data_IF_499134531739
#
_entry.id   IF_499134531739
#
_cell.length_a   1.000
_cell.length_b   1.000
_cell.length_c   1.000
_cell.angle_alpha   90.00
_cell.angle_beta   90.00
_cell.angle_gamma   90.00
#
_symmetry.space_group_name_H-M   'P 1'
#
loop_
_entity.id
_entity.type
_entity.pdbx_description
1 polymer ?
#
# COMPACT_ATOMS: atom_id res chain seq x y z
N UNK A 1 -6.49 -16.01 -20.18
CA UNK A 1 -5.69 -14.83 -20.26
C UNK A 1 -5.24 -14.82 -18.36
N UNK A 2 -3.71 -14.98 -18.51
CA UNK A 2 -3.03 -15.24 -17.36
C UNK A 2 -3.40 -13.91 -16.42
N UNK A 3 -3.25 -14.10 -15.28
CA UNK A 3 -3.27 -13.20 -14.26
C UNK A 3 -2.36 -12.13 -13.96
N UNK A 4 -2.14 -10.87 -15.01
CA UNK A 4 -0.96 -10.56 -14.64
C UNK A 4 -0.86 -9.68 -13.66
N UNK A 5 -1.86 -9.72 -12.67
CA UNK A 5 -2.23 -8.88 -11.31
C UNK A 5 -1.24 -9.58 -10.40
N UNK A 6 -1.04 -10.93 -10.91
CA UNK A 6 -1.01 -11.59 -9.67
C UNK A 6 0.78 -11.61 -9.59
N UNK A 7 1.55 -11.58 -10.46
CA UNK A 7 2.70 -11.29 -10.57
C UNK A 7 3.42 -10.02 -10.63
N UNK A 8 2.62 -9.14 -10.55
CA UNK A 8 3.31 -7.68 -10.38
C UNK A 8 3.24 -7.74 -8.80
N UNK A 9 2.19 -7.27 -8.20
CA UNK A 9 1.77 -7.93 -6.45
C UNK A 9 2.78 -8.09 -5.93
N UNK A 10 3.04 -9.63 -6.26
CA UNK A 10 4.54 -10.12 -5.62
C UNK A 10 5.92 -9.34 -5.80
N UNK A 11 6.21 -9.17 -7.17
CA UNK A 11 7.41 -8.56 -7.46
C UNK A 11 7.33 -7.46 -6.78
N UNK A 12 6.69 -6.66 -6.72
CA UNK A 12 6.52 -5.29 -6.05
C UNK A 12 6.74 -5.53 -4.78
N UNK A 13 5.91 -6.46 -4.19
CA UNK A 13 6.37 -6.87 -2.59
C UNK A 13 7.42 -7.06 -2.26
N UNK A 14 8.31 -8.06 -3.35
CA UNK A 14 9.37 -8.73 -3.09
C UNK A 14 10.62 -7.30 -3.37
N UNK A 15 10.75 -6.27 -3.94
CA UNK A 15 11.34 -5.51 -4.12
C UNK A 15 11.31 -4.62 -3.08
N UNK A 16 10.05 -4.39 -2.61
CA UNK A 16 9.80 -3.49 -1.69
C UNK A 16 10.48 -3.72 -0.22
N UNK A 17 10.50 -4.94 -0.18
CA UNK A 17 11.00 -5.90 1.33
C UNK A 17 12.67 -5.80 1.22
N UNK A 18 12.89 -5.95 0.10
CA UNK A 18 14.54 -5.88 -0.23
C UNK A 18 14.78 -4.63 0.50
N UNK A 19 14.13 -3.23 -0.27
CA UNK A 19 14.59 -2.20 -0.26
C UNK A 19 14.57 -1.65 1.20
N UNK A 20 13.11 -2.36 1.77
CA UNK A 20 13.19 -1.98 3.78
C UNK A 20 14.37 -2.34 3.96
N UNK A 21 14.48 -3.56 3.92
CA UNK A 21 15.89 -4.09 4.64
C UNK A 21 16.96 -3.85 4.29
N UNK A 22 17.30 -2.64 3.67
CA UNK A 22 18.31 -2.02 3.22
C UNK A 22 18.85 -0.94 3.60
N UNK A 23 17.27 -0.17 3.60
CA UNK A 23 16.59 1.14 4.51
C UNK A 23 17.24 1.03 6.14
N UNK A 24 16.57 -0.48 6.62
CA UNK A 24 16.79 -0.37 7.93
C UNK A 24 18.32 -0.66 8.33
N UNK A 25 19.30 -1.42 7.38
CA UNK A 25 20.47 -1.53 7.41
C UNK A 25 21.35 -0.56 7.19
N UNK A 26 21.01 0.59 6.67
CA UNK A 26 21.83 2.18 6.65
C UNK A 26 21.65 2.66 7.74
N UNK A 27 20.09 2.79 8.42
CA UNK A 27 19.66 3.83 9.05
C UNK A 27 20.13 2.96 10.89
N UNK A 28 20.31 2.07 10.57
CA UNK A 28 21.36 1.48 11.73
C UNK A 28 19.94 0.75 12.96
N UNK A 29 18.75 0.75 12.36
CA UNK A 29 17.53 0.47 12.79
C UNK A 29 16.72 0.01 12.55
N UNK A 30 14.88 -1.09 13.03
CA UNK A 30 14.17 -1.14 12.24
C UNK A 30 13.74 0.25 11.45
N UNK A 31 12.81 0.31 11.04
CA UNK A 31 11.69 0.86 10.18
C UNK A 31 10.49 1.22 11.09
N UNK A 32 10.18 2.81 11.12
CA UNK A 32 9.32 3.20 12.02
C UNK A 32 8.14 2.62 10.96
N UNK A 33 7.01 2.92 11.87
CA UNK A 33 5.50 2.62 11.50
C UNK A 33 5.27 3.51 9.76
N UNK A 34 5.76 4.70 10.20
CA UNK A 34 5.31 6.07 8.93
C UNK A 34 6.29 5.54 7.73
N UNK A 35 7.57 5.28 8.39
CA UNK A 35 8.42 4.76 7.31
C UNK A 35 8.60 3.71 5.99
N UNK A 36 7.70 2.83 6.80
CA UNK A 36 6.95 1.58 6.30
C UNK A 36 6.04 1.79 5.26
N UNK A 37 5.23 2.56 5.40
CA UNK A 37 4.00 3.15 4.89
C UNK A 37 4.65 4.23 4.10
N UNK A 38 5.75 4.77 3.80
CA UNK A 38 6.02 5.31 2.66
C UNK A 38 6.55 4.44 1.43
N UNK A 39 7.32 3.46 2.25
CA UNK A 39 7.82 2.32 1.11
C UNK A 39 6.72 1.53 0.59
N UNK A 40 5.30 1.02 1.18
CA UNK A 40 4.39 1.00 0.34
C UNK A 40 3.77 1.39 0.07
N UNK A 41 3.45 2.93 0.03
CA UNK A 41 2.86 4.69 -0.96
C UNK A 41 3.49 3.94 -2.37
N UNK A 42 4.64 3.66 -2.71
CA UNK A 42 5.44 4.13 -3.85
C UNK A 42 4.58 3.31 -4.75
N UNK A 43 3.30 2.42 -4.44
CA UNK A 43 2.43 2.03 -5.51
C UNK A 43 2.90 1.58 -7.07
N UNK A 44 4.11 1.66 -7.34
CA UNK A 44 4.55 1.44 -8.94
C UNK A 44 6.08 0.88 -8.54
N UNK A 45 6.48 -0.21 -9.36
CA UNK A 45 7.56 -0.54 -8.83
C UNK A 45 9.20 0.63 -9.28
N UNK A 46 8.33 1.31 -10.88
CA UNK A 46 9.70 2.37 -10.70
C UNK A 46 9.75 3.51 -9.75
N UNK A 47 8.30 3.68 -8.64
CA UNK A 47 8.60 4.93 -7.95
C UNK A 47 9.46 4.15 -6.51
N UNK A 48 9.46 2.38 -6.42
CA UNK A 48 9.94 2.54 -5.57
C UNK A 48 11.30 2.04 -5.51
N UNK A 49 12.06 2.02 -6.99
CA UNK A 49 13.14 1.94 -7.57
C UNK A 49 14.09 3.52 -7.10
N UNK A 50 12.89 4.59 -7.66
CA UNK A 50 13.32 5.84 -6.79
C UNK A 50 13.92 5.86 -5.36
N UNK A 51 13.14 5.71 -4.82
CA UNK A 51 13.29 5.80 -3.52
C UNK A 51 14.26 4.47 -2.57
N UNK A 52 14.36 3.32 -3.91
CA UNK A 52 15.90 2.68 -3.75
C UNK A 52 17.04 3.02 -3.67
N UNK A 53 17.04 4.16 -4.73
CA UNK A 53 18.46 4.73 -5.18
C UNK A 53 18.80 5.79 -3.90
N UNK A 54 17.95 6.48 -3.93
CA UNK A 54 17.83 7.16 -2.26
C UNK A 54 18.32 6.51 -0.99
N UNK A 55 17.86 4.99 -1.09
CA UNK A 55 18.82 4.26 -0.01
C UNK A 55 19.98 4.03 -0.12
N UNK A 56 19.96 3.20 -1.84
CA UNK A 56 21.59 2.84 -2.33
C UNK A 56 22.58 4.22 -2.14
N UNK A 57 22.23 5.01 -2.41
CA UNK A 57 23.34 6.51 -2.41
C UNK A 57 23.11 7.32 -1.50
N UNK A 58 22.69 6.78 -0.28
CA UNK A 58 23.03 7.65 0.67
C UNK A 58 24.11 8.04 1.21
N UNK A 59 24.28 9.07 1.74
CA UNK A 59 25.82 9.48 2.25
C UNK A 59 26.34 8.96 3.74
N UNK A 60 25.16 8.74 4.40
CA UNK A 60 24.08 8.17 5.72
C UNK A 60 23.01 7.83 6.22
N UNK A 61 23.22 7.27 6.98
CA UNK A 61 21.97 6.94 7.48
C UNK A 61 20.98 7.77 7.76
N UNK A 62 22.02 9.18 8.90
CA UNK A 62 21.40 10.48 9.38
C UNK A 62 20.71 11.08 8.32
N UNK A 63 20.91 11.14 7.20
CA UNK A 63 20.87 12.00 6.02
C UNK A 63 19.95 11.52 5.24
N UNK A 64 19.59 10.27 5.07
CA UNK A 64 18.64 9.35 4.91
C UNK A 64 17.59 9.38 5.85
N UNK A 65 17.18 9.63 6.93
CA UNK A 65 16.69 9.72 7.80
C UNK A 65 16.02 10.95 7.93
N UNK A 66 16.73 11.86 7.52
CA UNK A 66 16.15 13.47 7.58
C UNK A 66 15.45 13.50 5.97
N UNK A 67 16.26 12.79 5.21
CA UNK A 67 14.87 12.14 3.60
C UNK A 67 13.65 11.80 4.31
N UNK A 68 13.53 10.82 4.56
CA UNK A 68 12.44 10.13 5.33
C UNK A 68 11.25 10.88 5.58
N UNK A 69 12.00 11.73 6.70
CA UNK A 69 11.30 12.84 7.49
C UNK A 69 10.26 13.79 6.71
N UNK A 70 10.89 14.41 5.92
CA UNK A 70 10.57 15.32 4.36
C UNK A 70 9.40 14.36 3.39
N UNK A 71 9.91 13.17 3.09
CA UNK A 71 8.73 12.61 1.79
C UNK A 71 7.13 12.28 2.69
N UNK A 72 6.26 12.57 1.72
CA UNK A 72 4.76 12.65 1.65
C UNK A 72 4.43 12.28 0.66
N UNK A 73 3.99 10.66 0.56
CA UNK A 73 3.44 9.92 -0.52
C UNK A 73 1.51 9.83 0.06
N UNK A 74 0.99 10.79 1.11
CA UNK A 74 -0.46 10.53 1.32
C UNK A 74 -0.90 10.52 -0.20
N UNK A 75 -0.36 11.86 -0.75
CA UNK A 75 -1.37 12.10 -2.00
C UNK A 75 -1.57 10.80 -3.08
N UNK A 76 -0.41 10.09 -2.96
CA UNK A 76 -0.61 8.94 -3.75
C UNK A 76 -1.60 7.75 -3.64
N UNK A 77 -1.68 7.33 -1.65
CA UNK A 77 -2.65 6.48 -1.46
C UNK A 77 -3.62 7.03 -1.71
N UNK A 78 -4.15 8.87 -1.20
CA UNK A 78 -5.70 9.31 -1.52
C UNK A 78 -5.98 9.12 -2.94
N UNK A 79 -5.31 9.16 -3.85
CA UNK A 79 -5.17 8.94 -5.29
C UNK A 79 -5.72 7.50 -5.54
N UNK A 80 -5.07 6.70 -4.87
CA UNK A 80 -5.33 4.97 -4.84
C UNK A 80 -6.86 5.01 -4.24
N UNK A 81 -6.90 5.01 -3.56
CA UNK A 81 -8.41 5.12 -2.69
C UNK A 81 -9.29 6.06 -4.06
N UNK A 82 -9.39 7.08 -4.09
CA UNK A 82 -10.35 7.68 -5.27
C UNK A 82 -10.22 6.89 -6.43
N UNK A 83 -9.38 6.22 -7.01
CA UNK A 83 -9.58 4.99 -8.03
C UNK A 83 -10.21 3.46 -7.68
N UNK A 84 -9.88 3.20 -6.37
CA UNK A 84 -10.71 2.34 -6.22
C UNK A 84 -12.10 2.30 -5.66
N UNK A 85 -12.23 3.42 -5.17
CA UNK A 85 -13.91 3.02 -4.93
C UNK A 85 -14.87 2.83 -5.88
N UNK A 86 -14.52 3.83 -6.87
CA UNK A 86 -15.72 3.51 -8.18
C UNK A 86 -15.56 1.83 -8.03
N UNK A 87 -14.76 1.30 -8.43
CA UNK A 87 -14.69 -0.27 -8.67
C UNK A 87 -15.25 -1.17 -7.60
N UNK A 88 -14.87 -0.76 -6.42
CA UNK A 88 -15.53 -0.95 -4.64
C UNK A 88 -17.20 -1.21 -5.36
N UNK A 89 -17.73 0.12 -5.26
CA UNK A 89 -19.29 0.37 -5.84
C UNK A 89 -19.87 -0.28 -6.61
N UNK A 90 -18.94 -0.76 -7.42
CA UNK A 90 -19.28 -1.58 -8.66
C UNK A 90 -19.58 -2.97 -8.19
N UNK A 91 -18.53 -3.57 -7.64
CA UNK A 91 -18.59 -5.52 -7.00
C UNK A 91 -19.63 -5.11 -5.72
N UNK A 92 -19.95 -4.07 -5.33
CA UNK A 92 -20.60 -4.13 -4.09
C UNK A 92 -22.16 -3.80 -4.90
N UNK A 93 -22.25 -3.42 -5.76
CA UNK A 93 -23.60 -3.04 -6.15
C UNK A 93 -24.30 -1.64 -5.64
N UNK A 94 -23.54 -1.08 -5.04
CA UNK A 94 -23.86 0.40 -3.78
C UNK A 94 -22.79 1.16 -3.40
N UNK A 95 -23.45 2.60 -3.51
CA UNK A 95 -22.14 3.16 -3.26
C UNK A 95 -21.41 2.99 -1.37
N UNK A 96 -20.19 3.32 -1.07
CA UNK A 96 -19.68 3.52 -0.05
C UNK A 96 -20.64 4.61 0.75
N UNK A 97 -20.48 3.87 2.31
CA UNK A 97 -20.92 4.76 3.52
C UNK A 97 -20.01 5.43 3.58
N UNK A 98 -20.25 6.99 4.25
CA UNK A 98 -19.39 7.34 4.61
C UNK A 98 -18.00 7.26 6.08
N UNK A 99 -18.67 6.27 6.49
CA UNK A 99 -17.97 5.50 7.11
C UNK A 99 -17.50 4.54 6.83
N UNK A 100 -17.12 4.06 6.04
CA UNK A 100 -16.53 2.97 5.07
C UNK A 100 -15.41 3.66 4.44
N UNK A 101 -15.82 4.78 3.87
CA UNK A 101 -15.07 5.51 2.72
C UNK A 101 -13.91 6.64 4.12
N UNK A 102 -14.19 6.67 5.11
CA UNK A 102 -13.16 6.94 6.45
C UNK A 102 -12.59 5.91 6.55
N UNK A 103 -13.14 4.93 6.90
CA UNK A 103 -12.44 3.27 6.84
C UNK A 103 -10.94 2.75 5.82
N UNK A 104 -11.46 3.21 4.92
CA UNK A 104 -10.42 3.04 3.94
C UNK A 104 -9.26 3.77 3.78
N UNK A 105 -9.21 4.84 4.15
CA UNK A 105 -8.58 5.95 4.92
C UNK A 105 -7.89 5.52 5.52
N UNK A 106 -7.99 4.57 6.59
CA UNK A 106 -7.46 4.17 7.79
C UNK A 106 -6.76 3.20 7.56
N UNK A 107 -6.69 2.90 6.57
CA UNK A 107 -5.64 1.32 5.81
C UNK A 107 -4.34 2.01 5.45
N UNK A 108 -3.87 2.94 5.68
CA UNK A 108 -2.39 3.91 5.81
C UNK A 108 -1.85 3.64 4.70
N UNK A 109 -1.95 2.33 3.91
CA UNK A 109 -1.18 2.49 2.39
C UNK A 109 -1.65 1.08 1.54
N UNK A 110 -0.93 1.38 0.29
CA UNK A 110 -1.92 1.08 -0.86
C UNK A 110 -1.70 -0.57 -1.01
N UNK A 111 -1.21 -1.29 -0.26
CA UNK A 111 -0.61 -2.93 -0.55
C UNK A 111 -2.44 -3.42 0.33
N UNK A 112 -3.00 -2.73 1.43
CA UNK A 112 -3.49 -2.71 2.02
C UNK A 112 -4.85 -2.66 1.07
N UNK A 113 -5.03 -1.73 0.44
CA UNK A 113 -6.12 -1.48 -0.46
C UNK A 113 -5.80 -2.56 -1.66
N UNK A 114 -4.86 -3.07 -1.96
CA UNK A 114 -4.85 -4.20 -3.18
C UNK A 114 -5.67 -5.15 -2.24
N UNK A 115 -5.10 -5.92 -1.00
CA UNK A 115 -5.42 -6.53 -0.56
C UNK A 115 -6.58 -6.93 -0.33
N UNK A 116 -7.81 -5.86 0.21
CA UNK A 116 -8.79 -5.34 0.27
C UNK A 116 -9.44 -5.68 -0.82
N UNK A 117 -9.29 -5.28 -2.24
CA UNK A 117 -9.62 -5.55 -3.64
C UNK A 117 -10.23 -6.68 -4.41
N UNK A 118 -9.00 -7.58 -3.53
CA UNK A 118 -8.36 -8.55 -4.01
C UNK A 118 -9.26 -9.82 -3.44
N UNK A 119 -9.48 -9.62 -1.50
CA UNK A 119 -10.29 -10.21 -0.94
C UNK A 119 -11.42 -9.59 -1.31
N UNK A 120 -12.31 -8.64 -1.84
CA UNK A 120 -13.40 -8.62 -2.39
C UNK A 120 -13.95 -8.84 -3.37
N UNK A 121 -12.50 -8.69 -4.68
CA UNK A 121 -13.02 -9.73 -6.17
C UNK A 121 -13.19 -10.80 -6.18
N UNK A 122 -12.41 -11.67 -4.95
CA UNK A 122 -12.37 -13.37 -5.01
C UNK A 122 -13.41 -13.72 -4.31
N UNK A 123 -14.33 -12.96 -3.48
CA UNK A 123 -15.50 -13.50 -2.94
C UNK A 123 -16.74 -13.55 -3.80
N UNK A 124 -17.42 -14.61 -3.25
CA UNK A 124 -19.00 -15.29 -3.92
C UNK A 124 -19.60 -13.57 -3.94
N UNK A 125 -19.83 -13.86 -5.30
CA UNK A 125 -20.82 -12.41 -4.99
C UNK A 125 -22.13 -11.71 -4.25
N UNK A 126 -22.34 -12.74 -3.64
CA UNK A 126 -23.55 -12.83 -2.28
C UNK A 126 -22.92 -12.48 -0.82
N UNK A 127 -21.20 -12.28 -0.84
CA UNK A 127 -20.57 -12.57 0.33
C UNK A 127 -19.54 -11.34 -0.02
N UNK A 128 -19.22 -10.38 -0.97
CA UNK A 128 -18.49 -9.50 -1.28
C UNK A 128 -18.58 -8.66 -0.12
N UNK A 129 -20.14 -8.10 0.00
CA UNK A 129 -20.25 -6.93 1.18
C UNK A 129 -19.78 -7.24 2.82
N UNK A 130 -20.21 -8.42 3.17
CA UNK A 130 -19.26 -9.19 4.27
C UNK A 130 -17.86 -9.46 4.42
N UNK A 131 -17.23 -9.88 3.28
CA UNK A 131 -16.17 -9.43 3.04
C UNK A 131 -15.43 -8.16 3.29
N UNK A 132 -15.93 -7.08 2.02
CA UNK A 132 -15.47 -5.86 2.72
C UNK A 132 -15.87 -5.51 3.89
N UNK A 133 -16.72 -5.77 4.23
CA UNK A 133 -17.05 -5.03 5.77
C UNK A 133 -15.80 -5.76 6.99
N UNK A 134 -15.38 -7.01 6.62
CA UNK A 134 -14.33 -7.54 7.47
C UNK A 134 -13.17 -7.26 7.51
N UNK A 135 -12.57 -7.12 5.81
CA UNK A 135 -11.51 -6.87 5.64
C UNK A 135 -10.78 -5.18 6.21
N UNK A 136 -12.36 -4.38 6.66
CA UNK A 136 -11.96 -3.25 6.58
C UNK A 136 -11.68 -2.89 8.38
N UNK A 137 -12.69 -4.14 8.93
CA UNK A 137 -12.05 -4.46 10.30
C UNK A 137 -11.08 -5.21 10.96
N UNK A 138 -10.64 -5.59 9.99
CA UNK A 138 -9.16 -6.29 10.19
C UNK A 138 -8.69 -6.09 8.96
N UNK A 139 -7.64 -4.70 9.22
CA UNK A 139 -6.57 -4.60 7.92
C UNK A 139 -5.60 -5.19 8.29
N UNK A 140 -5.23 -6.02 7.33
CA UNK A 140 -3.97 -6.58 6.46
C UNK A 140 -3.05 -5.92 7.16
N UNK A 141 -2.08 -6.80 8.23
CA UNK A 141 -1.13 -5.90 9.19
C UNK A 141 0.54 -6.92 8.25
#
# INVERSE_FOLDING_TARGET
MTSTTGSYARLYRQAREAIEKEAERLLGRDLTRHERNLFRNCGTLSKLEELGMQVYYADSGEAFAATLATLSLEPRFLLAIDELTPRLERMLQRPLTPTETRQLRQLEHIEALWQLEYHVQTAPPNERLKAFSHALKHPFT
#
